data_IF_962164658798
#
_entry.id   IF_962164658798
#
_cell.length_a   1.000
_cell.length_b   1.000
_cell.length_c   1.000
_cell.angle_alpha   90.00
_cell.angle_beta   90.00
_cell.angle_gamma   90.00
#
_symmetry.space_group_name_H-M   'P 1'
#
loop_
_entity.id
_entity.type
_entity.pdbx_description
1 polymer ?
#
# COMPACT_ATOMS: atom_id res chain seq x y z
N UNK A 1 -3.24 -28.00 -2.43
CA UNK A 1 -4.46 -27.40 -1.81
C UNK A 1 -4.39 -26.27 -2.60
N UNK A 2 -5.30 -26.43 -4.24
CA UNK A 2 -4.94 -24.69 -4.67
C UNK A 2 -5.66 -23.96 -4.54
N UNK A 3 -5.21 -22.71 -4.14
CA UNK A 3 -6.20 -21.64 -3.96
C UNK A 3 -5.75 -20.85 -5.18
N UNK A 4 -7.18 -20.24 -6.07
CA UNK A 4 -7.03 -19.77 -7.11
C UNK A 4 -7.28 -18.38 -6.74
N UNK A 5 -6.91 -17.92 -6.09
CA UNK A 5 -6.94 -15.94 -5.45
C UNK A 5 -5.36 -15.68 -5.35
N UNK A 6 -5.07 -14.51 -6.31
CA UNK A 6 -3.32 -14.26 -6.30
C UNK A 6 -3.12 -13.30 -5.02
N UNK A 7 -4.26 -12.62 -4.23
CA UNK A 7 -5.00 -11.94 -3.00
C UNK A 7 -4.71 -13.33 -1.62
N UNK A 8 -3.96 -14.23 -1.84
CA UNK A 8 -3.91 -15.57 -0.81
C UNK A 8 -2.75 -15.70 -0.66
N UNK A 9 -1.80 -15.19 -1.60
CA UNK A 9 -0.16 -15.16 -1.12
C UNK A 9 0.15 -14.04 -0.70
N UNK A 10 1.03 -14.01 0.34
CA UNK A 10 2.32 -13.05 0.64
C UNK A 10 3.22 -12.90 -0.54
N UNK A 11 3.14 -11.59 -1.28
CA UNK A 11 4.35 -11.33 -2.44
C UNK A 11 5.62 -11.14 -2.25
N UNK A 12 6.64 -11.46 -2.98
CA UNK A 12 8.22 -10.63 -2.23
C UNK A 12 7.91 -9.14 -2.50
N UNK A 13 7.23 -8.18 -3.06
CA UNK A 13 7.23 -7.13 -3.11
C UNK A 13 6.75 -6.64 -1.57
N UNK A 14 5.72 -6.92 -1.45
CA UNK A 14 5.04 -6.58 0.17
C UNK A 14 5.89 -7.20 1.34
N UNK A 15 7.00 -8.04 1.61
CA UNK A 15 7.96 -8.21 2.20
C UNK A 15 8.81 -7.33 2.12
N UNK A 16 9.23 -7.12 0.76
CA UNK A 16 10.26 -5.79 0.42
C UNK A 16 9.85 -5.00 0.89
N UNK A 17 8.62 -4.25 0.34
CA UNK A 17 8.11 -2.82 1.21
C UNK A 17 8.15 -2.76 3.23
N UNK A 18 7.98 -3.72 3.51
CA UNK A 18 7.64 -4.39 4.88
C UNK A 18 9.10 -3.98 5.43
N UNK A 19 9.48 -3.85 5.11
CA UNK A 19 11.19 -4.19 5.41
C UNK A 19 12.13 -3.07 5.07
N UNK A 20 11.02 -2.25 3.96
CA UNK A 20 11.75 -0.89 3.75
C UNK A 20 10.98 -0.04 4.44
N UNK A 21 9.57 -0.26 5.08
CA UNK A 21 9.34 0.69 5.63
C UNK A 21 9.60 0.66 7.24
N UNK A 22 9.80 -0.76 7.90
CA UNK A 22 10.69 -0.76 9.15
C UNK A 22 11.91 -0.39 9.14
N UNK A 23 12.43 0.07 8.57
CA UNK A 23 14.03 0.47 8.50
C UNK A 23 13.82 2.01 8.72
N UNK A 24 12.51 2.29 7.69
CA UNK A 24 12.80 3.72 7.37
C UNK A 24 11.27 4.18 8.34
N UNK A 25 11.25 3.52 9.59
CA UNK A 25 9.96 3.96 9.87
C UNK A 25 9.67 5.38 10.35
N UNK A 26 10.83 6.25 10.19
CA UNK A 26 10.51 7.73 10.47
C UNK A 26 9.51 8.47 9.27
N UNK A 27 8.74 7.35 8.22
CA UNK A 27 8.19 8.01 7.07
C UNK A 27 6.76 7.37 7.70
N UNK A 28 6.53 6.76 9.07
CA UNK A 28 5.48 6.58 9.33
C UNK A 28 5.29 7.47 10.86
N UNK A 29 6.28 7.28 11.40
CA UNK A 29 5.69 8.28 12.87
C UNK A 29 4.63 9.40 12.49
N UNK A 30 3.32 9.04 13.42
CA UNK A 30 2.38 9.93 13.08
C UNK A 30 1.99 10.23 11.85
N UNK A 31 1.70 9.69 10.78
CA UNK A 31 1.10 9.65 9.64
C UNK A 31 -0.32 8.88 9.49
N UNK A 32 -0.96 9.58 8.84
CA UNK A 32 -2.42 8.89 8.13
C UNK A 32 -1.61 7.84 7.11
N UNK A 33 -1.57 6.92 7.19
CA UNK A 33 -1.33 5.74 5.95
C UNK A 33 -2.46 5.03 5.08
N UNK A 34 -2.84 5.27 3.83
CA UNK A 34 -3.60 4.24 3.07
C UNK A 34 -2.39 3.24 2.02
N UNK A 35 -2.84 1.77 2.68
CA UNK A 35 -2.23 0.68 1.60
C UNK A 35 -3.55 0.72 0.99
N UNK A 36 -3.15 0.66 -0.50
CA UNK A 36 -3.92 0.00 -1.91
C UNK A 36 -3.25 -1.13 -2.22
N UNK A 37 -4.17 -2.21 -2.30
CA UNK A 37 -4.28 -3.35 -2.36
C UNK A 37 -3.37 -4.65 -1.54
N UNK A 38 -3.93 -3.84 -0.15
CA UNK A 38 -3.33 -5.00 0.91
C UNK A 38 -3.38 -6.20 0.61
N UNK A 39 -4.02 -6.88 0.28
CA UNK A 39 -4.38 -8.46 0.24
C UNK A 39 -4.17 -9.06 2.45
N UNK A 40 -3.64 -9.77 2.64
CA UNK A 40 -3.26 -9.67 4.03
C UNK A 40 -3.09 -8.84 4.55
N UNK A 41 -2.56 -7.78 4.33
CA UNK A 41 -2.83 -6.69 5.45
C UNK A 41 -0.95 -6.36 6.19
N UNK A 42 -0.09 -7.52 5.15
CA UNK A 42 1.20 -7.37 5.89
C UNK A 42 1.78 -5.81 6.45
N UNK A 43 1.91 -4.76 5.37
CA UNK A 43 2.53 -3.98 5.45
C UNK A 43 2.08 -2.85 6.26
N UNK A 44 0.44 -3.18 6.18
CA UNK A 44 -0.47 -2.07 7.10
C UNK A 44 -0.40 -2.72 8.59
N UNK A 45 0.49 -3.59 8.95
CA UNK A 45 0.28 -4.18 10.09
C UNK A 45 1.61 -3.83 10.49
N UNK A 46 2.74 -3.72 9.47
CA UNK A 46 4.20 -3.31 9.95
C UNK A 46 3.85 -1.46 10.01
N UNK A 47 3.18 -0.64 9.17
CA UNK A 47 3.39 0.86 9.28
C UNK A 47 2.54 0.73 11.07
N UNK A 48 1.33 0.04 11.19
CA UNK A 48 0.51 0.08 12.31
C UNK A 48 1.76 0.35 13.38
N UNK A 49 2.12 -0.95 13.55
CA UNK A 49 3.44 -1.56 14.74
C UNK A 49 4.90 -0.41 14.64
N UNK A 50 5.10 0.22 13.58
CA UNK A 50 5.82 1.63 13.33
C UNK A 50 5.56 2.85 13.91
N UNK A 51 4.44 2.88 14.41
CA UNK A 51 4.21 4.31 14.60
C UNK A 51 3.05 4.94 13.63
N UNK A 52 2.91 4.50 12.82
CA UNK A 52 1.73 5.36 12.04
C UNK A 52 1.05 6.01 13.12
N UNK A 53 -0.37 6.66 12.75
CA UNK A 53 -0.92 7.15 13.57
C UNK A 53 -2.50 6.94 13.08
N UNK A 54 -2.37 6.27 12.06
CA UNK A 54 -4.11 5.72 11.49
C UNK A 54 -3.17 5.09 10.32
N UNK A 55 -4.17 3.52 10.11
CA UNK A 55 -3.56 3.03 8.87
C UNK A 55 -4.92 2.44 8.23
N UNK A 56 -5.12 2.59 7.25
CA UNK A 56 -6.33 2.32 6.36
C UNK A 56 -6.20 1.04 5.34
N UNK A 57 -5.99 0.01 5.69
CA UNK A 57 -5.89 -1.35 5.05
C UNK A 57 -6.96 -1.46 3.90
N UNK A 58 -6.84 -1.40 2.40
CA UNK A 58 -8.16 -1.33 1.35
C UNK A 58 -7.33 -2.43 0.17
N UNK A 59 -8.45 -2.74 -0.25
CA UNK A 59 -8.54 -4.14 -0.86
C UNK A 59 -9.79 -3.70 -1.80
N UNK A 60 -10.15 -4.93 -2.93
CA UNK A 60 -11.24 -5.24 -3.47
C UNK A 60 -12.01 -5.76 -2.76
N UNK A 61 -11.41 -7.04 -2.87
CA UNK A 61 -12.06 -8.74 -3.00
C UNK A 61 -12.40 -8.62 -1.47
N UNK A 62 -13.94 -8.76 -0.42
CA UNK A 62 -13.87 -8.89 0.29
C UNK A 62 -13.12 -9.92 1.57
N UNK A 63 -13.17 -11.17 0.70
CA UNK A 63 -12.24 -12.28 1.11
C UNK A 63 -11.38 -11.95 1.79
N UNK A 64 -10.68 -11.65 0.75
CA UNK A 64 -9.15 -10.91 1.23
C UNK A 64 -8.81 -9.86 2.56
N UNK A 65 -10.38 -8.98 3.05
CA UNK A 65 -10.50 -7.98 3.50
C UNK A 65 -11.15 -9.10 4.54
N UNK A 66 -11.29 -10.04 4.53
CA UNK A 66 -11.58 -10.72 5.79
C UNK A 66 -10.59 -11.07 6.31
N UNK A 67 -9.57 -11.65 6.01
CA UNK A 67 -8.38 -12.66 6.32
C UNK A 67 -7.09 -11.43 6.78
N UNK A 68 -7.29 -10.14 6.01
CA UNK A 68 -6.78 -8.97 6.50
C UNK A 68 -7.29 -8.43 7.78
N UNK A 69 -8.39 -8.64 8.42
CA UNK A 69 -8.80 -8.19 9.94
C UNK A 69 -8.52 -9.28 10.31
N UNK A 70 -8.68 -10.71 10.40
CA UNK A 70 -7.98 -11.81 10.97
C UNK A 70 -6.62 -11.74 11.54
N UNK A 71 -5.71 -11.34 10.23
CA UNK A 71 -4.37 -11.17 10.53
C UNK A 71 -4.07 -9.51 10.88
N UNK A 72 -4.81 -8.91 11.61
CA UNK A 72 -4.43 -7.78 12.11
C UNK A 72 -4.76 -8.34 13.74
N UNK A 73 -5.77 -8.07 14.02
CA UNK A 73 -6.24 -9.26 14.94
C UNK A 73 -4.97 -9.88 15.93
N UNK A 74 -4.65 -11.05 14.94
CA UNK A 74 -3.35 -12.08 15.26
C UNK A 74 -1.85 -11.34 15.91
N UNK A 75 -1.83 -10.45 14.79
CA UNK A 75 -0.52 -9.44 15.11
C UNK A 75 -0.55 -8.45 15.95
N UNK A 76 -1.63 -7.63 15.87
CA UNK A 76 -1.91 -6.53 16.90
C UNK A 76 -2.56 -7.16 18.07
N UNK A 77 -1.72 -7.50 19.35
CA UNK A 77 -2.63 -7.76 20.65
C UNK A 77 -2.66 -6.51 21.34
N UNK A 78 -2.06 -5.07 21.10
CA UNK A 78 -1.97 -4.16 21.66
C UNK A 78 -3.15 -3.20 21.59
N UNK A 79 -4.16 -2.75 22.31
CA UNK A 79 -5.64 -2.13 22.07
C UNK A 79 -4.82 -0.70 21.50
N UNK A 80 -3.62 -0.09 22.13
CA UNK A 80 -3.11 1.28 21.30
C UNK A 80 -2.92 1.07 20.07
N UNK A 81 -2.17 0.04 19.49
CA UNK A 81 -2.01 -0.69 18.02
C UNK A 81 -3.22 -1.26 17.02
N UNK A 82 -4.05 -1.91 17.77
CA UNK A 82 -5.26 -2.09 17.02
C UNK A 82 -6.22 -1.38 16.99
N UNK A 83 -6.66 -0.39 18.05
CA UNK A 83 -7.20 0.74 17.50
C UNK A 83 -6.44 1.76 16.24
N UNK A 84 -5.49 1.69 16.31
CA UNK A 84 -4.85 2.38 15.12
C UNK A 84 -5.25 2.29 13.55
N UNK A 85 -5.68 1.07 13.42
CA UNK A 85 -5.62 0.41 11.95
C UNK A 85 -7.10 0.05 11.63
N UNK A 86 -7.56 -0.07 10.57
CA UNK A 86 -8.74 -0.33 10.11
C UNK A 86 -9.16 -1.04 8.26
N UNK A 87 -9.65 -1.84 8.06
CA UNK A 87 -10.17 -2.26 7.51
C UNK A 87 -10.72 -1.95 6.54
N UNK A 88 -10.90 -1.48 5.15
CA UNK A 88 -12.10 -1.19 3.80
C UNK A 88 -11.85 -1.78 2.77
N UNK A 89 -13.05 -1.96 2.27
CA UNK A 89 -13.09 -2.19 0.75
C UNK A 89 -13.13 -0.78 -0.01
N UNK A 90 -12.14 -1.07 -1.28
CA UNK A 90 -12.07 0.30 -2.04
C UNK A 90 -11.94 -0.62 -3.57
N UNK A 91 -12.40 -0.23 -4.04
CA UNK A 91 -12.13 -0.59 -5.98
C UNK A 91 -11.40 0.93 -6.38
N UNK A 92 -10.41 0.95 -6.58
CA UNK A 92 -9.58 1.84 -7.63
C UNK A 92 -10.36 2.50 -8.54
N UNK A 93 -10.39 4.05 -8.80
CA UNK A 93 -10.95 4.43 -9.31
C UNK A 93 -11.93 5.79 -8.55
N UNK A 94 -12.95 6.84 -8.88
CA UNK A 94 -13.40 7.38 -8.27
C UNK A 94 -14.95 7.51 -8.01
N UNK A 95 -15.44 6.39 -8.08
CA UNK A 95 -16.63 5.88 -8.04
C UNK A 95 -17.24 5.38 -6.33
N UNK A 96 -15.99 4.77 -5.69
CA UNK A 96 -15.73 4.32 -4.53
C UNK A 96 -15.65 4.82 -3.22
N UNK A 97 -14.80 6.28 -4.18
CA UNK A 97 -14.17 7.31 -3.08
C UNK A 97 -15.54 8.07 -2.21
N UNK A 98 -16.29 7.82 -1.94
CA UNK A 98 -17.78 8.08 -1.32
C UNK A 98 -17.41 8.30 0.58
N UNK A 99 -16.97 6.94 0.79
CA UNK A 99 -16.51 7.18 1.89
C UNK A 99 -15.20 7.42 2.40
N UNK A 100 -14.48 8.13 1.57
CA UNK A 100 -13.12 8.58 2.13
C UNK A 100 -12.65 9.76 1.87
N UNK A 101 -12.45 10.64 2.72
CA UNK A 101 -11.93 11.91 2.92
C UNK A 101 -11.08 12.26 1.87
N UNK A 102 -11.32 12.95 0.78
CA UNK A 102 -9.90 13.80 -0.36
C UNK A 102 -8.80 14.25 0.95
N UNK A 103 -7.47 14.09 -0.08
CA UNK A 103 -6.53 14.68 0.61
C UNK A 103 -5.81 13.95 2.07
N UNK A 104 -6.31 13.04 2.41
CA UNK A 104 -6.08 13.07 3.81
C UNK A 104 -4.98 11.99 4.45
N UNK A 105 -4.46 11.38 3.35
CA UNK A 105 -3.40 10.48 3.49
C UNK A 105 -2.39 11.45 3.52
N UNK A 106 -1.42 10.99 4.50
CA UNK A 106 0.31 11.94 4.47
C UNK A 106 1.04 10.54 3.93
N UNK A 107 0.86 9.03 3.70
CA UNK A 107 1.32 8.31 3.17
C UNK A 107 0.46 7.58 2.20
N UNK A 108 1.34 7.00 0.96
CA UNK A 108 0.18 6.43 0.13
C UNK A 108 1.45 4.77 0.04
N UNK A 109 0.73 3.67 0.34
CA UNK A 109 1.68 2.32 0.11
C UNK A 109 0.96 1.20 -0.79
N UNK A 110 1.69 0.81 -1.48
CA UNK A 110 0.80 -0.34 -2.46
C UNK A 110 2.29 -1.40 -2.86
N UNK A 111 1.55 -2.63 -2.37
CA UNK A 111 3.17 -3.67 -3.13
C UNK A 111 2.37 -4.41 -4.09
N UNK A 112 2.75 -4.73 -5.21
CA UNK A 112 3.01 -5.09 -6.73
C UNK A 112 1.12 -4.99 -7.19
N UNK A 113 0.53 -3.04 -6.91
CA UNK A 113 -0.81 -3.06 -7.50
C UNK A 113 -0.23 -2.73 -8.83
N UNK A 114 0.78 -2.33 -9.77
CA UNK A 114 0.94 -2.51 -11.17
C UNK A 114 0.93 -3.63 -11.49
N UNK A 115 0.03 -4.49 -11.74
CA UNK A 115 0.01 -5.63 -12.72
C UNK A 115 -1.11 -5.60 -13.90
N UNK A 116 -1.96 -4.97 -13.85
CA UNK A 116 -3.37 -5.05 -14.88
C UNK A 116 -3.14 -3.53 -15.99
N UNK A 117 -3.02 -3.36 -16.77
CA UNK A 117 -2.87 -2.50 -17.45
C UNK A 117 -4.71 -1.68 -17.18
N UNK A 118 -5.26 -2.21 -17.24
CA UNK A 118 -6.91 -1.42 -16.95
C UNK A 118 -7.05 -0.84 -15.93
N UNK A 119 -6.13 -1.03 -14.73
CA UNK A 119 -6.64 -0.80 -13.61
C UNK A 119 -5.32 0.47 -13.20
N UNK A 120 -4.77 0.92 -14.56
CA UNK A 120 -3.51 2.49 -14.32
C UNK A 120 -4.34 3.82 -14.03
N UNK A 121 -5.05 3.91 -14.72
CA UNK A 121 -5.50 4.95 -14.72
C UNK A 121 -6.67 4.90 -13.46
N UNK A 122 -7.68 3.98 -13.05
CA UNK A 122 -8.32 3.89 -11.79
C UNK A 122 -7.30 4.21 -10.50
N UNK A 123 -6.44 3.56 -10.47
CA UNK A 123 -5.03 3.37 -9.55
C UNK A 123 -4.63 4.88 -9.29
N UNK A 124 -4.08 5.69 -10.49
CA UNK A 124 -3.64 6.93 -10.89
C UNK A 124 -4.58 7.75 -10.02
N UNK A 125 -5.92 7.59 -10.38
CA UNK A 125 -7.35 8.83 -9.95
C UNK A 125 -7.15 8.29 -8.66
N UNK A 126 -7.40 7.20 -8.06
CA UNK A 126 -7.61 7.14 -6.61
C UNK A 126 -6.52 7.49 -5.83
N UNK A 127 -5.58 7.72 -6.13
CA UNK A 127 -3.89 8.32 -5.28
C UNK A 127 -4.06 9.90 -5.55
N UNK A 128 -4.41 10.19 -6.62
CA UNK A 128 -4.50 11.92 -6.82
C UNK A 128 -6.00 11.90 -6.13
N UNK A 129 -6.81 11.43 -5.92
CA UNK A 129 -8.12 12.02 -5.01
C UNK A 129 -7.66 11.51 -3.26
N UNK A 130 -6.47 11.03 -2.56
CA UNK A 130 -6.66 10.70 -1.36
C UNK A 130 -5.48 11.37 -0.77
N UNK A 131 -4.15 11.63 -1.97
CA UNK A 131 -2.94 11.54 -1.28
C UNK A 131 -2.83 13.16 -0.94
N UNK A 132 -2.71 13.46 0.25
CA UNK A 132 -2.06 14.75 0.68
C UNK A 132 -1.46 15.77 -0.44
N UNK A 133 -1.38 17.16 -0.43
CA UNK A 133 -0.36 18.13 -1.42
C UNK A 133 0.83 17.60 -1.05
N UNK A 134 1.22 17.30 0.20
CA UNK A 134 2.55 17.10 0.94
C UNK A 134 2.62 15.71 1.17
N UNK A 135 1.80 14.65 0.75
CA UNK A 135 2.26 13.30 0.86
C UNK A 135 3.07 12.41 -0.11
N UNK A 136 3.42 11.87 0.16
CA UNK A 136 4.41 10.52 0.05
C UNK A 136 3.37 9.65 -0.95
N UNK A 137 3.94 8.89 -1.89
CA UNK A 137 3.81 7.35 -2.71
C UNK A 137 4.88 7.05 -2.93
N UNK A 138 4.82 5.34 -1.85
CA UNK A 138 5.86 4.46 -1.98
C UNK A 138 5.25 3.04 -2.87
N UNK A 139 5.65 2.72 -3.85
CA UNK A 139 5.44 1.28 -4.43
C UNK A 139 6.22 0.60 -4.68
N UNK A 140 6.38 -0.89 -4.10
CA UNK A 140 7.26 -1.99 -3.86
C UNK A 140 6.39 -2.90 -5.65
N UNK A 141 7.01 -3.12 -6.19
CA UNK A 141 6.50 -3.93 -7.67
C UNK A 141 7.50 -4.66 -8.24
N UNK A 142 7.58 -5.84 -8.79
CA UNK A 142 8.55 -6.73 -9.63
C UNK A 142 8.54 -6.29 -10.97
N UNK A 143 9.05 -5.97 -11.87
CA UNK A 143 8.93 -5.59 -13.19
C UNK A 143 8.49 -7.11 -13.84
N UNK A 144 7.27 -6.89 -14.70
CA UNK A 144 7.03 -8.04 -15.46
C UNK A 144 7.04 -7.82 -17.39
N UNK A 145 7.69 -6.38 -17.65
CA UNK A 145 7.35 -5.95 -18.75
C UNK A 145 7.49 -4.79 -19.08
N UNK A 146 6.90 -4.34 -20.58
CA UNK A 146 6.96 -3.06 -20.72
C UNK A 146 6.16 -1.72 -20.68
N UNK A 147 4.63 -2.52 -20.32
CA UNK A 147 3.35 -2.17 -20.00
C UNK A 147 3.27 -1.29 -18.58
N UNK A 148 4.12 -1.20 -17.25
CA UNK A 148 4.36 -0.43 -16.66
C UNK A 148 5.23 0.26 -16.56
N UNK A 149 5.90 0.70 -17.58
CA UNK A 149 6.59 1.83 -17.94
C UNK A 149 5.52 3.04 -18.46
N UNK A 150 4.14 2.80 -18.92
CA UNK A 150 3.06 3.58 -19.28
C UNK A 150 2.57 3.86 -17.66
N UNK A 151 2.38 3.21 -16.80
CA UNK A 151 1.88 3.83 -15.69
C UNK A 151 3.00 4.57 -14.85
N UNK A 152 4.15 4.51 -15.06
CA UNK A 152 5.02 5.20 -14.37
C UNK A 152 5.48 6.55 -15.17
N UNK A 153 5.04 6.56 -16.69
CA UNK A 153 5.51 7.26 -17.07
C UNK A 153 3.80 8.73 -17.01
N UNK A 154 3.07 8.22 -16.63
CA UNK A 154 1.65 8.80 -16.27
C UNK A 154 1.31 9.30 -15.00
N UNK A 155 2.05 8.52 -13.87
CA UNK A 155 2.44 8.86 -12.69
C UNK A 155 3.53 10.16 -12.63
N UNK A 156 5.05 10.54 -13.35
CA UNK A 156 5.59 11.35 -13.39
C UNK A 156 4.98 12.62 -13.97
N UNK A 157 4.09 12.58 -14.41
CA UNK A 157 3.39 13.59 -14.98
C UNK A 157 2.44 14.68 -13.70
N UNK A 158 2.23 13.85 -12.83
CA UNK A 158 1.23 13.91 -11.47
C UNK A 158 2.59 14.66 -10.30
N UNK A 159 3.77 13.81 -10.28
CA UNK A 159 4.37 14.24 -9.20
C UNK A 159 5.96 14.18 -9.15
N UNK A 160 5.84 15.85 -8.66
CA UNK A 160 7.60 16.34 -8.64
C UNK A 160 8.65 15.77 -8.31
N UNK A 161 8.38 15.23 -7.81
CA UNK A 161 9.56 14.26 -7.16
C UNK A 161 9.21 12.63 -6.67
N UNK A 162 10.15 11.77 -8.20
CA UNK A 162 10.12 10.65 -8.29
C UNK A 162 11.40 9.97 -7.74
N UNK A 163 11.75 9.20 -6.95
CA UNK A 163 12.85 8.45 -6.99
C UNK A 163 12.85 6.44 -7.08
N UNK A 164 13.62 6.09 -7.96
CA UNK A 164 13.81 4.56 -7.86
C UNK A 164 14.70 3.70 -7.21
N UNK A 165 14.37 2.86 -6.17
CA UNK A 165 15.21 2.40 -5.25
C UNK A 165 15.43 0.32 -5.86
N UNK A 166 16.86 0.08 -6.22
CA UNK A 166 16.67 -0.85 -6.17
C UNK A 166 16.89 -1.71 -5.39
N UNK A 167 16.10 -3.37 -5.70
CA UNK A 167 16.61 -4.02 -4.37
C UNK A 167 17.58 -4.44 -4.05
N UNK A 168 18.66 -4.01 -4.57
CA UNK A 168 20.02 -4.58 -4.84
C UNK A 168 20.61 -2.97 -3.98
N UNK A 169 20.24 -1.87 -3.92
CA UNK A 169 20.39 -1.21 -3.13
C UNK A 169 19.97 -0.90 -1.86
N UNK A 170 18.47 -1.52 -1.67
CA UNK A 170 18.08 -2.37 -0.62
C UNK A 170 19.01 -2.93 0.48
N UNK A 171 19.26 -4.34 -0.09
CA UNK A 171 20.25 -5.29 0.12
C UNK A 171 21.87 -4.30 1.09
N UNK A 172 22.25 -4.03 0.28
CA UNK A 172 23.16 -3.17 0.76
C UNK A 172 23.20 -2.40 1.94
N UNK A 173 22.11 -2.08 2.44
CA UNK A 173 22.30 -0.92 3.13
C UNK A 173 21.24 -2.30 4.85
N UNK A 174 21.05 -3.24 4.17
CA UNK A 174 20.88 -4.41 5.38
C UNK A 174 22.21 -5.12 5.81
N UNK A 175 23.60 -4.64 5.42
CA UNK A 175 24.39 -5.28 6.27
C UNK A 175 25.30 -4.25 6.68
#
# INVERSE_FOLDING_TARGET
>A
TGLKWTGAAIWDAAILLSEYLAKNHGLLKGKNVLELGSGHGLVSVVCARFGARKVTATDYDERVLKLARDNVKSNLQEDSITQCIEVKQLGWGTSDLQTFEKFSFDLIVGSDVVYNKELFKPLIETIEALLSSSGILVLAYKPRGLEEEKFFFWLKKKFQQIATISSAELDSAFV
#
